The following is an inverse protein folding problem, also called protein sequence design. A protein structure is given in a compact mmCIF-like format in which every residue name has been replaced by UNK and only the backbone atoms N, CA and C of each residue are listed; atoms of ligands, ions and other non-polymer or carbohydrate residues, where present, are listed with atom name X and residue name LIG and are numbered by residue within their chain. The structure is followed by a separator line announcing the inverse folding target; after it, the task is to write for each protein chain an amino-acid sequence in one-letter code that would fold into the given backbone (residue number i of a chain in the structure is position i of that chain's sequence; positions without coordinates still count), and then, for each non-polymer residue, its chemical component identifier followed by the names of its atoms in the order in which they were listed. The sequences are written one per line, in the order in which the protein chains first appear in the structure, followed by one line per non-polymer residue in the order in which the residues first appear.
data_IF_405629310995
#
_entry.id   IF_405629310995
#
_cell.length_a   1.000
_cell.length_b   1.000
_cell.length_c   1.000
_cell.angle_alpha   90.00
_cell.angle_beta   90.00
_cell.angle_gamma   90.00
#
_symmetry.space_group_name_H-M   'P 1'
#
loop_
_entity.id
_entity.type
_entity.pdbx_description
1 polymer ?
#
# COMPACT_ATOMS: atom_id res chain seq x y z
N UNK A 1 -51.06 -1.23 -24.15
CA UNK A 1 -50.42 -1.38 -24.83
C UNK A 1 -49.64 -2.17 -23.57
N UNK A 2 -49.62 -3.63 -23.39
CA UNK A 2 -49.11 -4.18 -21.55
C UNK A 2 -47.67 -4.23 -21.94
N UNK A 3 -46.30 -3.31 -21.88
CA UNK A 3 -45.03 -3.78 -21.83
C UNK A 3 -45.19 -5.06 -20.35
N UNK A 4 -44.87 -6.18 -20.70
CA UNK A 4 -44.64 -6.89 -19.70
C UNK A 4 -42.72 -6.82 -19.68
N UNK A 5 -42.17 -6.44 -18.68
CA UNK A 5 -41.45 -6.65 -18.94
C UNK A 5 -40.41 -7.82 -18.86
N UNK A 6 -39.43 -7.76 -20.60
CA UNK A 6 -38.87 -9.22 -20.65
C UNK A 6 -37.62 -9.86 -19.48
N UNK A 7 -38.31 -11.08 -19.10
CA UNK A 7 -37.50 -11.67 -18.06
C UNK A 7 -36.02 -12.00 -18.78
N UNK A 8 -35.20 -11.05 -18.60
CA UNK A 8 -33.36 -11.26 -19.57
C UNK A 8 -32.89 -12.81 -19.82
N UNK A 9 -33.45 -13.08 -20.76
CA UNK A 9 -32.83 -14.59 -21.22
C UNK A 9 -31.63 -14.79 -20.13
N UNK A 10 -30.71 -16.12 -19.75
CA UNK A 10 -29.89 -15.96 -19.47
C UNK A 10 -28.45 -15.86 -20.56
N UNK A 11 -29.23 -16.42 -21.67
CA UNK A 11 -28.01 -15.72 -23.12
C UNK A 11 -27.80 -14.47 -22.17
N UNK A 12 -28.73 -13.35 -22.50
CA UNK A 12 -28.59 -11.63 -22.37
C UNK A 12 -27.62 -11.66 -20.98
N UNK A 13 -28.01 -12.08 -19.99
CA UNK A 13 -26.95 -12.10 -18.68
C UNK A 13 -25.75 -12.51 -18.67
N UNK A 14 -25.45 -13.56 -19.42
CA UNK A 14 -24.28 -13.81 -20.18
C UNK A 14 -23.12 -12.99 -20.60
N UNK A 15 -24.02 -12.67 -21.57
CA UNK A 15 -23.15 -11.20 -22.82
C UNK A 15 -22.96 -10.56 -22.27
N UNK A 16 -23.60 -10.04 -20.93
CA UNK A 16 -23.65 -8.63 -20.40
C UNK A 16 -22.21 -8.91 -19.56
N UNK A 17 -22.12 -9.96 -18.69
CA UNK A 17 -20.89 -10.56 -17.51
C UNK A 17 -19.65 -10.58 -18.62
N UNK A 18 -19.51 -11.08 -19.74
CA UNK A 18 -18.51 -10.91 -20.47
C UNK A 18 -17.96 -9.59 -21.70
N UNK A 19 -19.15 -8.83 -21.91
CA UNK A 19 -18.70 -7.41 -22.32
C UNK A 19 -18.19 -6.58 -21.48
N UNK A 20 -19.29 -6.74 -19.69
CA UNK A 20 -18.16 -6.09 -18.35
C UNK A 20 -16.77 -6.64 -18.29
N UNK A 21 -16.92 -7.83 -18.62
CA UNK A 21 -15.67 -8.68 -18.01
C UNK A 21 -14.33 -8.22 -19.06
N UNK A 22 -15.00 -8.26 -20.67
CA UNK A 22 -14.01 -8.03 -21.57
C UNK A 22 -13.29 -6.46 -21.69
N UNK A 23 -14.37 -5.59 -21.14
CA UNK A 23 -13.95 -3.70 -21.07
C UNK A 23 -12.96 -4.03 -19.24
N UNK A 24 -13.59 -4.63 -18.51
CA UNK A 24 -12.02 -4.43 -17.71
C UNK A 24 -10.92 -4.72 -18.04
N UNK A 25 -10.47 -6.05 -18.85
CA UNK A 25 -9.59 -6.47 -19.27
C UNK A 25 -8.89 -5.53 -20.24
N UNK A 26 -9.85 -4.70 -20.96
CA UNK A 26 -9.54 -3.82 -21.88
C UNK A 26 -8.73 -2.64 -21.18
N UNK A 27 -9.52 -2.20 -20.21
CA UNK A 27 -8.83 -0.93 -18.74
C UNK A 27 -7.14 -1.28 -18.66
N UNK A 28 -7.42 -3.17 -17.97
CA UNK A 28 -5.74 -3.34 -17.11
C UNK A 28 -5.02 -3.18 -18.68
N UNK A 29 -5.32 -3.48 -19.84
CA UNK A 29 -4.37 -3.95 -20.74
C UNK A 29 -3.79 -2.42 -21.27
N UNK A 30 -4.59 -1.52 -21.47
CA UNK A 30 -4.33 0.11 -21.31
C UNK A 30 -3.36 1.00 -20.29
N UNK A 31 -3.60 0.46 -18.86
CA UNK A 31 -3.03 0.70 -17.87
C UNK A 31 -1.15 1.21 -18.21
N UNK A 32 -0.95 2.72 -18.03
CA UNK A 32 0.58 2.98 -18.61
C UNK A 32 1.54 1.94 -17.88
N UNK A 33 2.42 1.06 -17.94
CA UNK A 33 3.23 0.15 -17.18
C UNK A 33 4.75 1.20 -17.05
N UNK A 34 5.90 1.14 -16.18
CA UNK A 34 7.00 1.74 -15.99
C UNK A 34 7.93 0.30 -16.11
N UNK A 35 9.21 0.48 -16.88
CA UNK A 35 10.27 -0.61 -16.74
C UNK A 35 10.50 -1.21 -15.14
N UNK A 36 10.85 -2.38 -15.42
CA UNK A 36 11.48 -2.59 -13.95
C UNK A 36 12.37 -2.42 -13.27
N UNK A 37 13.42 -2.30 -14.06
CA UNK A 37 14.83 -1.03 -13.87
C UNK A 37 14.62 -0.12 -13.28
N UNK A 38 13.55 0.82 -13.62
CA UNK A 38 13.22 2.41 -13.10
C UNK A 38 12.55 2.08 -11.76
N UNK A 39 11.65 1.29 -11.71
CA UNK A 39 10.99 1.05 -10.67
C UNK A 39 12.05 0.51 -9.35
N UNK A 40 12.61 -0.78 -9.65
CA UNK A 40 13.55 -1.11 -8.94
C UNK A 40 14.87 0.22 -8.30
N UNK A 41 15.30 1.18 -9.21
CA UNK A 41 16.20 2.51 -8.98
C UNK A 41 15.29 3.66 -8.04
N UNK A 42 13.96 3.21 -8.39
CA UNK A 42 13.07 3.98 -7.32
C UNK A 42 13.14 3.66 -6.00
N UNK A 43 12.79 2.17 -5.76
CA UNK A 43 12.77 1.75 -4.50
C UNK A 43 14.01 1.77 -4.06
N UNK A 44 14.89 1.50 -4.30
CA UNK A 44 16.03 1.66 -3.78
C UNK A 44 16.68 3.12 -3.01
N UNK A 45 16.38 3.88 -4.67
CA UNK A 45 16.27 5.32 -3.83
C UNK A 45 15.84 5.79 -2.75
N UNK A 46 14.39 5.67 -2.41
CA UNK A 46 13.46 5.44 -1.37
C UNK A 46 14.56 5.19 -0.02
N UNK A 47 14.56 3.63 -0.28
CA UNK A 47 15.34 2.91 1.14
C UNK A 47 16.67 3.89 1.51
N UNK A 48 16.63 4.34 0.73
CA UNK A 48 18.67 4.97 1.07
C UNK A 48 18.27 6.64 1.72
N UNK A 49 17.82 7.28 1.12
CA UNK A 49 16.99 8.61 1.51
C UNK A 49 16.26 8.60 2.55
N UNK A 50 15.09 7.57 3.27
CA UNK A 50 14.39 7.56 3.84
C UNK A 50 15.07 6.84 5.58
N UNK A 51 15.22 7.71 6.31
CA UNK A 51 15.97 7.23 7.38
C UNK A 51 14.66 6.31 8.41
N UNK A 52 15.78 4.72 8.41
CA UNK A 52 14.24 4.08 8.98
C UNK A 52 14.80 3.40 10.82
N UNK A 53 14.53 3.81 11.96
CA UNK A 53 14.73 3.81 12.92
C UNK A 53 15.12 2.01 13.56
N UNK A 54 14.22 1.61 13.20
CA UNK A 54 14.18 0.06 13.14
C UNK A 54 15.06 -0.76 12.76
N UNK A 55 15.97 -0.32 11.26
CA UNK A 55 17.59 -0.73 10.82
C UNK A 55 18.41 0.14 11.45
N UNK A 56 18.92 -0.37 12.56
CA UNK A 56 20.14 0.46 13.45
C UNK A 56 20.97 0.09 12.43
N UNK A 57 21.67 -0.84 11.85
CA UNK A 57 22.69 -1.63 10.98
C UNK A 57 23.15 -0.41 9.83
N UNK A 58 22.11 0.24 8.88
CA UNK A 58 21.69 1.00 7.99
C UNK A 58 22.28 2.32 8.60
N UNK A 59 21.40 2.93 9.76
CA UNK A 59 20.84 4.28 9.66
C UNK A 59 21.43 4.66 11.26
N UNK A 60 22.55 3.47 12.10
CA UNK A 60 22.77 4.12 12.84
C UNK A 60 21.48 3.52 14.79
N UNK A 61 22.24 3.79 15.55
CA UNK A 61 21.37 3.25 16.87
C UNK A 61 20.52 4.59 16.87
N UNK A 62 18.97 4.89 17.18
CA UNK A 62 18.08 5.56 17.92
C UNK A 62 18.61 6.22 18.94
N UNK A 63 18.87 7.79 19.34
CA UNK A 63 19.39 8.11 20.40
C UNK A 63 18.08 8.71 21.21
N UNK A 64 17.94 8.31 22.85
CA UNK A 64 17.42 8.99 23.29
C UNK A 64 16.32 9.50 23.55
N UNK A 65 17.01 10.71 23.19
CA UNK A 65 16.39 12.02 22.19
C UNK A 65 15.27 12.20 20.75
N UNK A 66 15.52 11.09 20.03
CA UNK A 66 14.94 10.68 19.34
C UNK A 66 13.82 10.01 19.28
N UNK A 67 13.33 8.58 20.38
CA UNK A 67 12.40 8.13 20.46
C UNK A 67 11.52 8.44 21.60
N UNK A 68 10.04 8.41 21.23
CA UNK A 68 9.29 9.26 22.48
C UNK A 68 8.78 8.18 23.34
N UNK A 69 9.52 6.77 23.10
CA UNK A 69 8.53 5.63 23.83
C UNK A 69 9.99 5.52 25.00
N UNK A 70 11.43 6.23 24.82
CA UNK A 70 12.29 6.00 25.67
C UNK A 70 11.78 6.37 27.28
N UNK A 71 12.36 5.41 28.19
CA UNK A 71 11.71 6.12 29.29
C UNK A 71 12.59 7.36 30.05
N UNK A 72 11.66 8.18 30.06
CA UNK A 72 12.11 9.14 31.00
C UNK A 72 12.88 8.94 32.24
N UNK A 73 13.83 9.80 31.76
CA UNK A 73 15.39 9.17 33.18
C UNK A 73 14.84 10.67 34.05
N UNK A 74 13.43 10.04 34.50
CA UNK A 74 13.07 10.70 36.13
C UNK A 74 13.94 9.92 36.80
N UNK A 75 14.75 10.31 37.65
CA UNK A 75 15.52 9.49 38.52
C UNK A 75 14.47 9.76 39.70
N UNK A 76 14.38 8.10 40.26
CA UNK A 76 13.79 7.77 41.38
C UNK A 76 14.45 8.68 42.56
N UNK A 77 13.93 10.09 43.03
CA UNK A 77 14.78 10.54 44.18
C UNK A 77 14.26 9.70 45.24
N UNK A 78 14.17 8.34 45.36
CA UNK A 78 14.34 7.49 46.55
C UNK A 78 15.25 6.75 47.21
N UNK A 79 15.60 8.21 48.02
CA UNK A 79 16.88 7.40 49.35
C UNK A 79 15.81 7.21 50.47
N UNK A 80 16.58 6.07 50.68
CA UNK A 80 15.92 5.19 51.44
C UNK A 80 16.70 5.67 53.04
N UNK A 81 15.91 6.66 53.84
CA UNK A 81 16.58 6.98 55.03
C UNK A 81 15.20 5.63 55.97
#
# INVERSE_FOLDING_TARGET
MNSRPHKQSMSELKLRRLTEHNQRLREDLARPRVKVSEASTSLIRYCKTTKDHLIPSLWGPVTKSEDPYAPATQGCGCEIM
#
